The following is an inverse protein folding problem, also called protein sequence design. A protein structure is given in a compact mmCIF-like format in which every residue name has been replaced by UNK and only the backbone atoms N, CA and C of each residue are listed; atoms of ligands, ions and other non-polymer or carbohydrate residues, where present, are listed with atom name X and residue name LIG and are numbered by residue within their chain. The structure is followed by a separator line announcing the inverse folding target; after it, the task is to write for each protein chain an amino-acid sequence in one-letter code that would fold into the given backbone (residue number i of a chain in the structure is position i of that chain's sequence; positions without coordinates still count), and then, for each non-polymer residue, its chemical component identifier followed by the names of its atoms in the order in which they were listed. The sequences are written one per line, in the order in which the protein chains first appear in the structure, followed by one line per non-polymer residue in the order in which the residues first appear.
data_IF_613267537838
#
_entry.id   IF_613267537838
#
_cell.length_a   1.000
_cell.length_b   1.000
_cell.length_c   1.000
_cell.angle_alpha   90.00
_cell.angle_beta   90.00
_cell.angle_gamma   90.00
#
_symmetry.space_group_name_H-M   'P 1'
#
loop_
_entity.id
_entity.type
_entity.pdbx_description
1 polymer ?
#
# COMPACT_ATOMS: atom_id res chain seq x y z
N UNK A 1 20.63 -55.35 2.11
CA UNK A 1 21.35 -54.68 2.97
C UNK A 1 21.76 -53.69 1.77
N UNK A 2 22.09 -53.84 1.05
CA UNK A 2 22.42 -52.62 -0.23
C UNK A 2 21.22 -51.45 -0.21
N UNK A 3 20.03 -52.12 -0.61
CA UNK A 3 19.08 -51.46 -1.10
C UNK A 3 18.20 -50.63 -0.09
N UNK A 4 18.68 -50.58 1.37
CA UNK A 4 18.05 -50.25 2.56
C UNK A 4 19.12 -48.32 3.26
N UNK A 5 20.35 -48.90 2.20
CA UNK A 5 21.46 -48.00 2.60
C UNK A 5 21.42 -47.06 1.25
N UNK A 6 21.03 -47.18 -0.18
CA UNK A 6 20.47 -46.68 -1.04
C UNK A 6 18.84 -45.35 -0.98
N UNK A 7 18.39 -46.27 -0.03
CA UNK A 7 17.25 -45.50 0.27
C UNK A 7 17.71 -44.28 1.52
N UNK A 8 17.90 -45.06 2.25
CA UNK A 8 18.46 -44.03 3.27
C UNK A 8 19.27 -42.77 2.78
N UNK A 9 20.23 -42.89 1.98
CA UNK A 9 21.05 -42.04 1.23
C UNK A 9 20.03 -41.04 0.43
N UNK A 10 19.41 -41.90 -0.64
CA UNK A 10 17.90 -40.67 -1.22
C UNK A 10 17.11 -39.81 0.17
N UNK A 11 16.74 -40.09 1.07
CA UNK A 11 15.79 -39.57 2.02
C UNK A 11 16.62 -38.59 2.61
N UNK A 12 18.16 -39.16 2.86
CA UNK A 12 18.87 -37.84 3.63
C UNK A 12 19.32 -36.67 2.84
N UNK A 13 19.15 -37.14 1.61
CA UNK A 13 19.31 -35.70 0.12
C UNK A 13 18.26 -35.10 -0.09
N UNK A 14 17.19 -36.16 -0.12
CA UNK A 14 15.80 -35.13 -0.12
C UNK A 14 15.47 -34.19 1.21
N UNK A 15 15.88 -34.52 2.35
CA UNK A 15 15.64 -33.88 3.68
C UNK A 15 16.43 -32.78 3.47
N UNK A 16 17.82 -32.99 3.41
CA UNK A 16 18.98 -31.97 3.22
C UNK A 16 18.88 -30.79 2.26
N UNK A 17 17.81 -31.52 1.20
CA UNK A 17 17.35 -30.19 -0.12
C UNK A 17 16.29 -29.63 0.15
N UNK A 18 15.46 -30.13 1.17
CA UNK A 18 14.39 -29.25 1.08
C UNK A 18 14.86 -28.21 2.33
N UNK A 19 15.66 -28.83 3.48
CA UNK A 19 16.23 -27.88 4.47
C UNK A 19 16.81 -26.66 3.87
N UNK A 20 17.65 -27.26 2.77
CA UNK A 20 18.53 -26.01 2.09
C UNK A 20 16.92 -25.13 1.56
N UNK A 21 16.66 -25.53 0.77
CA UNK A 21 15.61 -25.15 -0.14
C UNK A 21 14.11 -23.72 0.97
N UNK A 22 14.15 -24.93 1.85
CA UNK A 22 13.29 -24.23 2.96
C UNK A 22 13.92 -22.93 4.07
N UNK A 23 15.31 -23.06 3.84
CA UNK A 23 15.92 -22.19 4.66
C UNK A 23 16.83 -21.19 3.52
N UNK A 24 16.69 -21.24 2.47
CA UNK A 24 16.78 -20.29 1.55
C UNK A 24 15.77 -19.38 0.85
N UNK A 25 14.61 -19.83 1.10
CA UNK A 25 13.35 -19.18 0.92
C UNK A 25 12.80 -18.27 1.98
N UNK A 26 12.83 -18.86 3.79
CA UNK A 26 13.18 -18.29 5.07
C UNK A 26 14.48 -17.87 5.23
N UNK A 27 15.08 -17.21 4.02
CA UNK A 27 16.30 -16.84 5.07
C UNK A 27 15.38 -15.13 6.23
N UNK A 28 16.30 -15.75 7.18
CA UNK A 28 15.53 -14.60 8.09
C UNK A 28 16.06 -13.38 7.95
N UNK A 29 16.82 -13.03 7.20
CA UNK A 29 17.66 -11.41 7.05
C UNK A 29 16.81 -10.81 5.69
N UNK A 30 15.74 -11.80 5.21
CA UNK A 30 14.74 -11.17 3.63
C UNK A 30 13.90 -10.93 4.27
N UNK A 31 13.07 -11.35 5.55
CA UNK A 31 11.90 -11.33 5.74
C UNK A 31 11.49 -9.59 5.73
N UNK A 32 10.06 -9.12 5.12
CA UNK A 32 10.09 -7.90 5.22
C UNK A 32 9.69 -7.30 6.61
N UNK A 33 10.22 -7.74 7.36
CA UNK A 33 10.10 -7.16 8.86
C UNK A 33 11.74 -6.61 9.50
N UNK A 34 12.86 -7.43 8.52
CA UNK A 34 14.19 -6.87 9.15
C UNK A 34 14.55 -5.63 8.10
N UNK A 35 13.60 -5.28 7.11
CA UNK A 35 13.90 -3.86 6.34
C UNK A 35 12.81 -3.34 6.52
N UNK A 36 11.83 -3.38 7.64
CA UNK A 36 10.91 -2.35 8.21
C UNK A 36 11.45 -0.56 7.94
N UNK A 37 12.65 -0.84 9.49
CA UNK A 37 13.14 0.65 9.01
C UNK A 37 14.16 0.96 8.34
N UNK A 38 15.03 0.18 7.76
CA UNK A 38 16.06 0.52 6.47
C UNK A 38 15.88 0.87 5.03
N UNK A 39 16.22 2.50 4.96
CA UNK A 39 16.40 2.97 3.92
C UNK A 39 17.26 2.70 2.72
N UNK A 40 16.93 2.68 1.67
CA UNK A 40 17.26 3.70 0.62
C UNK A 40 16.31 4.73 -0.07
N UNK A 41 16.88 6.03 -0.26
CA UNK A 41 15.93 7.05 -0.87
C UNK A 41 15.54 6.60 -2.03
N UNK A 42 14.69 6.26 -2.05
CA UNK A 42 13.68 5.43 -3.11
C UNK A 42 12.47 6.12 -3.54
N UNK A 43 11.66 6.60 -2.44
CA UNK A 43 10.68 6.68 -2.41
C UNK A 43 10.25 7.78 -2.13
N UNK A 44 9.19 8.69 -2.89
CA UNK A 44 9.08 10.33 -3.03
C UNK A 44 8.82 11.11 -1.75
N UNK A 45 8.22 10.38 -0.77
CA UNK A 45 8.24 11.15 0.59
C UNK A 45 9.90 11.27 1.74
N UNK A 46 10.40 10.24 0.89
CA UNK A 46 12.35 9.99 1.46
C UNK A 46 12.66 11.15 1.61
N UNK A 47 12.81 11.57 0.35
CA UNK A 47 13.25 13.07 -0.53
C UNK A 47 12.95 14.11 0.05
N UNK A 48 11.63 14.05 0.77
CA UNK A 48 11.69 15.74 1.21
C UNK A 48 12.94 15.61 2.65
N UNK A 49 13.38 14.50 2.70
CA UNK A 49 14.93 14.33 4.16
C UNK A 49 15.93 14.67 3.23
N UNK A 50 16.55 15.08 4.24
CA UNK A 50 18.35 14.95 3.98
C UNK A 50 18.59 13.29 3.97
N UNK A 51 19.70 12.75 3.63
CA UNK A 51 19.90 11.45 4.12
C UNK A 51 19.98 11.21 5.52
N UNK A 52 20.89 12.18 6.13
CA UNK A 52 21.27 12.27 7.60
C UNK A 52 19.40 12.47 8.58
N UNK A 53 18.26 13.05 7.90
CA UNK A 53 17.51 13.11 8.63
C UNK A 53 16.65 12.12 8.34
N UNK A 54 16.46 11.43 7.21
CA UNK A 54 15.76 9.98 6.84
C UNK A 54 16.17 9.26 7.96
N UNK A 55 17.78 8.80 7.70
CA UNK A 55 17.99 7.96 9.27
C UNK A 55 17.76 8.35 10.53
N UNK A 56 17.75 9.17 11.12
CA UNK A 56 17.04 9.94 12.15
C UNK A 56 15.64 9.50 12.41
N UNK A 57 14.98 9.81 11.40
CA UNK A 57 13.35 9.83 11.62
C UNK A 57 13.09 8.77 11.09
N UNK A 58 13.76 7.34 11.02
CA UNK A 58 13.38 6.14 10.76
C UNK A 58 14.09 5.47 11.89
N UNK A 59 14.80 5.96 12.57
CA UNK A 59 15.70 5.58 14.13
C UNK A 59 14.64 6.19 14.50
N UNK A 60 14.11 7.16 14.82
CA UNK A 60 12.50 7.82 15.76
C UNK A 60 11.47 6.65 15.19
N UNK A 61 11.23 6.27 14.38
CA UNK A 61 9.99 5.18 14.07
C UNK A 61 10.19 3.82 14.98
N UNK A 62 11.33 3.23 14.50
CA UNK A 62 11.93 2.17 14.86
C UNK A 62 11.52 2.07 17.07
N UNK A 63 12.12 3.34 17.20
CA UNK A 63 12.20 3.75 19.05
C UNK A 63 10.61 4.15 19.08
N UNK A 64 10.20 4.53 18.47
CA UNK A 64 8.05 4.27 18.93
C UNK A 64 7.59 2.93 18.31
N UNK A 65 7.80 2.21 17.53
CA UNK A 65 7.83 0.95 17.39
C UNK A 65 8.00 -0.17 18.78
N UNK A 66 8.51 -0.29 19.03
CA UNK A 66 9.91 -0.46 19.94
C UNK A 66 9.04 -0.49 21.59
N UNK A 67 8.21 0.38 21.73
CA UNK A 67 7.66 1.47 23.23
C UNK A 67 6.37 1.08 23.24
N UNK A 68 5.29 1.89 22.09
CA UNK A 68 4.45 2.46 22.51
C UNK A 68 2.89 1.62 21.81
N UNK A 69 3.30 0.78 21.11
CA UNK A 69 1.90 0.04 20.21
C UNK A 69 2.32 -0.05 18.88
N UNK A 70 3.37 0.05 18.05
CA UNK A 70 3.71 -0.39 16.90
C UNK A 70 3.32 0.94 15.90
N UNK A 71 4.26 1.07 15.21
CA UNK A 71 4.02 0.95 13.89
C UNK A 71 4.47 1.15 12.21
N UNK A 72 4.06 0.78 11.26
CA UNK A 72 4.50 0.43 9.73
C UNK A 72 4.59 1.42 9.04
N UNK A 73 5.94 1.83 8.01
CA UNK A 73 5.81 2.96 6.76
C UNK A 73 5.50 1.71 5.75
N UNK A 74 4.45 2.45 5.18
CA UNK A 74 4.49 1.76 3.52
C UNK A 74 5.06 2.54 2.83
N UNK A 75 5.78 2.49 2.26
CA UNK A 75 7.29 3.19 1.23
C UNK A 75 6.64 4.05 0.14
N UNK A 76 5.87 2.59 -0.87
CA UNK A 76 5.18 3.31 -1.93
C UNK A 76 3.93 3.90 -2.14
N UNK A 77 2.82 3.92 -0.75
CA UNK A 77 1.99 4.67 -0.86
C UNK A 77 1.95 5.79 0.08
N UNK A 78 3.37 6.19 0.56
CA UNK A 78 3.52 7.62 1.16
C UNK A 78 3.15 7.40 2.90
N UNK A 79 2.41 6.42 3.24
CA UNK A 79 1.20 5.94 4.32
C UNK A 79 2.15 5.48 5.57
N UNK A 80 2.35 5.99 6.90
CA UNK A 80 2.50 5.40 8.13
C UNK A 80 1.33 4.85 9.14
N UNK A 81 1.17 3.74 8.93
CA UNK A 81 0.29 2.53 9.73
C UNK A 81 0.78 2.84 11.41
N UNK A 82 -0.19 3.55 11.96
CA UNK A 82 0.17 3.42 13.58
C UNK A 82 -1.07 2.01 14.33
N UNK A 83 -0.46 1.67 15.79
CA UNK A 83 -1.71 0.53 15.68
C UNK A 83 -2.28 0.87 16.86
N UNK A 84 -2.02 2.03 17.59
CA UNK A 84 -2.81 2.67 19.08
C UNK A 84 -2.19 4.16 18.76
N UNK A 85 -3.33 4.98 18.78
CA UNK A 85 -5.03 4.51 18.58
C UNK A 85 -4.43 4.40 16.45
N UNK A 86 -5.83 3.29 15.93
CA UNK A 86 -5.26 2.88 14.74
C UNK A 86 -5.71 4.05 14.20
N UNK A 87 -4.13 4.26 13.40
CA UNK A 87 -4.22 5.44 12.00
C UNK A 87 -3.63 5.28 10.73
N UNK A 88 -4.00 6.49 9.85
CA UNK A 88 -3.13 6.31 8.83
C UNK A 88 -2.47 7.62 8.33
N UNK A 89 -1.35 7.99 8.32
CA UNK A 89 -0.94 9.61 8.85
C UNK A 89 0.15 9.12 7.35
N UNK A 90 0.02 10.18 6.73
CA UNK A 90 0.81 10.96 5.76
C UNK A 90 2.29 11.27 5.77
N UNK A 91 3.11 10.14 5.04
CA UNK A 91 4.73 9.76 5.16
C UNK A 91 5.08 11.09 4.74
N UNK A 92 4.74 11.78 3.66
CA UNK A 92 5.19 13.44 3.27
C UNK A 92 4.75 14.63 4.27
N UNK A 93 3.50 14.78 4.70
CA UNK A 93 3.43 15.69 5.93
C UNK A 93 4.05 15.16 7.13
N UNK A 94 4.25 13.81 7.65
CA UNK A 94 5.02 13.84 8.74
C UNK A 94 6.79 14.25 8.31
N UNK A 95 7.17 13.61 7.51
CA UNK A 95 8.85 14.00 7.09
C UNK A 95 8.72 14.97 7.22
N UNK A 96 8.46 16.51 6.48
CA UNK A 96 7.93 17.77 6.36
C UNK A 96 7.92 18.57 7.72
N UNK A 97 7.21 18.28 8.30
CA UNK A 97 6.91 18.61 9.88
C UNK A 97 8.27 18.35 10.82
N UNK A 98 9.15 17.11 10.45
CA UNK A 98 10.36 16.35 11.13
C UNK A 98 11.69 17.28 10.60
N UNK A 99 11.54 17.79 9.31
CA UNK A 99 12.86 18.01 8.73
C UNK A 99 12.51 20.13 9.42
N UNK A 100 10.82 20.40 9.54
CA UNK A 100 10.98 21.72 10.52
C UNK A 100 11.44 21.89 11.50
N UNK A 101 11.39 20.76 12.66
CA UNK A 101 11.96 20.54 13.82
C UNK A 101 13.28 21.30 13.81
N UNK A 102 14.31 20.80 12.51
CA UNK A 102 15.43 21.24 12.69
C UNK A 102 16.45 20.29 13.14
N UNK A 103 17.43 20.88 14.23
CA UNK A 103 18.71 20.07 14.57
C UNK A 103 17.70 19.34 16.17
N UNK A 104 16.96 19.97 16.79
CA UNK A 104 16.25 18.92 17.91
C UNK A 104 15.72 18.27 17.55
N UNK A 105 15.05 17.74 16.42
CA UNK A 105 14.77 16.34 15.61
C UNK A 105 15.70 15.47 15.38
N UNK A 106 16.94 15.98 14.92
CA UNK A 106 18.11 15.24 14.99
C UNK A 106 18.65 14.59 15.91
N UNK A 107 18.48 15.81 17.57
CA UNK A 107 19.39 15.01 18.31
C UNK A 107 18.39 14.18 19.48
N UNK A 108 16.96 13.85 19.09
CA UNK A 108 16.19 13.18 19.69
C UNK A 108 15.47 13.02 18.68
N UNK A 109 15.28 12.26 18.02
CA UNK A 109 14.18 11.37 16.92
C UNK A 109 13.41 10.94 17.04
N UNK A 110 13.64 10.24 18.90
CA UNK A 110 12.32 9.20 19.17
C UNK A 110 11.50 10.16 19.65
N UNK A 111 12.17 11.09 20.78
CA UNK A 111 11.02 12.31 21.03
C UNK A 111 10.20 13.11 20.00
N UNK A 112 11.07 13.60 18.79
CA UNK A 112 10.75 14.04 17.38
C UNK A 112 9.28 13.39 16.88
N UNK A 113 9.33 12.10 16.93
CA UNK A 113 8.37 11.01 15.90
C UNK A 113 7.50 11.34 17.08
N UNK A 114 7.64 10.55 18.50
CA UNK A 114 6.46 10.96 19.08
C UNK A 114 5.54 11.93 19.63
N UNK A 115 6.01 12.87 19.44
CA UNK A 115 5.93 14.41 19.30
C UNK A 115 4.28 14.30 17.64
N UNK A 116 5.18 14.31 16.88
CA UNK A 116 4.29 14.13 15.63
C UNK A 116 3.29 13.29 15.46
N UNK A 117 3.47 12.00 16.04
CA UNK A 117 2.52 10.75 16.28
C UNK A 117 1.37 11.80 16.92
N UNK A 118 1.40 11.99 18.69
CA UNK A 118 0.89 12.96 19.55
C UNK A 118 0.24 13.81 18.54
N UNK A 119 0.95 14.79 17.93
CA UNK A 119 0.06 15.68 17.66
C UNK A 119 -0.96 14.97 16.28
N UNK A 120 -0.86 14.03 15.76
CA UNK A 120 -1.81 13.53 14.99
C UNK A 120 -2.80 12.72 15.17
N UNK A 121 -2.74 12.15 16.67
CA UNK A 121 -3.78 11.71 17.92
C UNK A 121 -4.74 13.14 17.96
N UNK A 122 -4.44 13.96 18.62
CA UNK A 122 -5.50 15.18 18.66
C UNK A 122 -6.45 16.00 17.69
N UNK A 123 -6.46 15.57 15.96
CA UNK A 123 -7.38 15.93 15.37
C UNK A 123 -7.27 14.67 13.85
N UNK A 124 -8.47 14.56 13.47
CA UNK A 124 -8.30 14.00 12.15
C UNK A 124 -8.01 15.46 11.01
N UNK A 125 -7.08 15.44 10.52
CA UNK A 125 -6.50 16.39 9.25
C UNK A 125 -6.41 16.02 8.04
N UNK A 126 -5.80 16.82 7.33
CA UNK A 126 -5.11 16.44 6.20
C UNK A 126 -3.88 15.39 5.81
N UNK A 127 -3.99 14.45 5.68
CA UNK A 127 -3.51 13.15 5.60
C UNK A 127 -3.15 12.62 6.72
N UNK A 128 -4.13 12.80 7.85
CA UNK A 128 -4.39 11.64 8.92
C UNK A 128 -5.85 11.31 8.61
N UNK A 129 -5.97 10.40 9.25
CA UNK A 129 -6.95 8.93 8.99
C UNK A 129 -7.48 8.18 10.10
N UNK A 130 -8.16 8.23 10.96
CA UNK A 130 -8.47 7.40 11.55
C UNK A 130 -9.62 6.27 11.31
N UNK A 131 -9.22 4.82 12.05
CA UNK A 131 -10.11 3.17 11.31
C UNK A 131 -9.87 2.68 12.71
N UNK A 132 -11.01 2.03 12.20
CA UNK A 132 -11.43 0.89 13.34
C UNK A 132 -11.60 -0.51 13.12
N UNK A 133 -11.08 -1.61 13.66
CA UNK A 133 -11.10 -3.32 13.32
C UNK A 133 -12.41 -3.25 13.63
N UNK A 134 -13.73 -2.71 14.38
CA UNK A 134 -14.54 -2.63 14.07
C UNK A 134 -15.53 -2.16 13.51
N UNK A 135 -15.05 -1.84 12.55
CA UNK A 135 -16.14 -0.72 11.53
C UNK A 135 -17.08 -1.11 11.01
N UNK A 136 -17.68 -2.48 11.06
CA UNK A 136 -18.86 -2.82 10.62
C UNK A 136 -19.81 -2.20 12.14
N UNK A 137 -19.59 -1.86 13.52
CA UNK A 137 -19.99 -1.92 14.47
C UNK A 137 -19.97 -3.16 15.25
N UNK A 138 -20.03 -3.24 16.58
CA UNK A 138 -20.14 -4.12 17.36
C UNK A 138 -20.85 -5.37 17.45
N UNK A 139 -20.75 -6.43 17.11
CA UNK A 139 -22.02 -7.58 16.90
C UNK A 139 -22.56 -7.99 15.61
N UNK A 140 -22.15 -7.02 14.12
CA UNK A 140 -22.53 -6.36 13.34
C UNK A 140 -21.53 -7.38 12.44
N UNK A 141 -22.67 -8.50 11.73
CA UNK A 141 -21.54 -9.95 11.33
C UNK A 141 -21.65 -9.04 9.41
N UNK A 142 -22.84 -8.67 9.04
CA UNK A 142 -23.25 -8.09 7.66
C UNK A 142 -23.82 -7.22 7.22
N UNK A 143 -23.29 -6.43 6.54
CA UNK A 143 -24.34 -4.79 5.71
C UNK A 143 -24.92 -5.34 4.61
N UNK A 144 -26.37 -5.23 4.39
CA UNK A 144 -26.72 -5.22 3.13
C UNK A 144 -27.00 -6.62 2.96
N UNK A 145 -26.53 -7.58 3.79
CA UNK A 145 -26.04 -8.92 3.05
C UNK A 145 -24.40 -9.02 2.42
N UNK A 146 -23.80 -8.15 2.76
CA UNK A 146 -22.31 -8.84 2.63
C UNK A 146 -21.60 -8.93 3.89
N UNK A 147 -20.83 -9.38 4.05
CA UNK A 147 -19.62 -10.03 5.22
C UNK A 147 -18.60 -8.88 4.86
N UNK A 148 -17.77 -8.71 5.65
CA UNK A 148 -16.71 -7.92 5.36
C UNK A 148 -15.87 -8.29 4.22
N UNK A 149 -15.22 -9.21 4.02
CA UNK A 149 -14.78 -9.68 2.87
C UNK A 149 -15.75 -9.17 1.24
N UNK A 150 -17.01 -9.57 1.27
CA UNK A 150 -17.96 -9.22 0.32
C UNK A 150 -18.13 -7.45 -0.06
N UNK A 151 -18.24 -6.75 1.29
CA UNK A 151 -18.12 -5.00 1.24
C UNK A 151 -16.77 -4.80 1.01
N UNK A 152 -15.51 -5.24 1.23
CA UNK A 152 -14.32 -4.71 0.81
C UNK A 152 -14.34 -5.05 -0.72
N UNK A 153 -14.54 -6.48 -1.39
CA UNK A 153 -14.91 -6.27 -2.56
C UNK A 153 -15.72 -5.45 -3.35
N UNK A 154 -16.60 -4.86 -2.96
CA UNK A 154 -17.35 -4.16 -3.15
C UNK A 154 -16.92 -2.77 -3.45
N UNK A 155 -16.20 -2.40 -2.55
CA UNK A 155 -15.12 -0.94 -2.23
C UNK A 155 -14.35 -0.94 -3.39
N UNK A 156 -13.81 -2.18 -3.15
CA UNK A 156 -12.55 -2.40 -4.24
C UNK A 156 -12.84 -2.19 -5.57
N UNK A 157 -13.74 -2.79 -6.00
CA UNK A 157 -14.88 -2.29 -7.56
C UNK A 157 -15.31 -1.13 -7.41
N UNK A 158 -15.72 -0.59 -6.57
CA UNK A 158 -16.08 0.64 -6.76
C UNK A 158 -14.92 1.55 -6.92
N UNK A 159 -14.04 1.68 -6.44
CA UNK A 159 -12.34 2.71 -6.96
C UNK A 159 -11.86 2.06 -8.11
N UNK A 160 -12.57 1.47 -9.30
CA UNK A 160 -12.25 0.56 -9.97
C UNK A 160 -10.34 0.40 -10.12
N UNK A 161 -10.40 -0.36 -8.74
CA UNK A 161 -8.77 -0.59 -7.96
C UNK A 161 -8.49 -2.60 -8.57
N UNK A 162 -9.43 -2.64 -8.79
CA UNK A 162 -9.28 -4.37 -9.01
C UNK A 162 -8.87 -4.18 -10.44
N UNK A 163 -7.92 -4.91 -10.95
CA UNK A 163 -8.02 -5.34 -12.15
C UNK A 163 -5.94 -4.61 -12.51
N UNK A 164 -5.61 -5.51 -13.46
CA UNK A 164 -4.43 -5.29 -13.86
C UNK A 164 -3.52 -4.17 -15.14
N UNK A 165 -4.82 -3.56 -15.54
CA UNK A 165 -5.17 -2.61 -16.61
C UNK A 165 -5.60 -1.42 -16.45
N UNK A 166 -5.36 -0.51 -15.07
CA UNK A 166 -4.90 0.57 -14.94
C UNK A 166 -3.86 1.26 -14.48
N UNK A 167 -2.66 1.37 -15.25
CA UNK A 167 -2.10 2.13 -15.60
C UNK A 167 -1.78 3.14 -14.48
N UNK A 168 -3.05 4.15 -14.47
CA UNK A 168 -3.02 5.20 -13.49
C UNK A 168 -4.18 4.80 -12.04
N UNK A 169 -4.78 3.86 -11.97
CA UNK A 169 -4.91 3.87 -10.37
C UNK A 169 -4.79 2.13 -10.21
N UNK A 170 -4.45 2.19 -9.03
CA UNK A 170 -4.31 0.76 -7.95
C UNK A 170 -5.03 1.24 -6.64
N UNK A 171 -5.14 -0.11 -6.27
CA UNK A 171 -6.14 -0.14 -4.42
C UNK A 171 -5.14 -1.10 -3.97
N UNK A 172 -5.52 -0.58 -2.71
CA UNK A 172 -5.46 -1.36 -1.70
C UNK A 172 -6.53 -1.70 -0.83
N UNK A 173 -7.19 -2.56 0.30
CA UNK A 173 -7.94 -2.89 1.02
C UNK A 173 -7.71 -3.64 1.82
N UNK A 174 -7.94 -3.30 3.22
CA UNK A 174 -7.58 -4.51 4.30
C UNK A 174 -8.71 -4.48 5.50
N UNK A 175 -9.91 -5.13 5.07
CA UNK A 175 -11.35 -5.68 5.71
C UNK A 175 -11.31 -6.39 7.33
N UNK A 176 -9.91 -7.02 7.79
CA UNK A 176 -9.69 -7.04 9.09
C UNK A 176 -9.25 -5.20 10.30
N UNK A 177 -8.87 -4.15 9.02
CA UNK A 177 -8.81 -3.05 9.75
C UNK A 177 -9.75 -1.77 9.46
N UNK A 178 -10.30 -2.18 8.20
CA UNK A 178 -11.26 -1.33 8.02
C UNK A 178 -10.66 0.14 7.16
N UNK A 179 -9.67 -0.19 6.23
CA UNK A 179 -9.77 0.94 5.53
C UNK A 179 -9.14 0.45 4.22
N UNK A 180 -9.38 1.40 3.44
CA UNK A 180 -9.01 1.21 1.72
C UNK A 180 -7.68 2.22 1.52
N UNK A 181 -7.17 2.25 0.81
CA UNK A 181 -6.43 3.21 -0.15
C UNK A 181 -6.58 3.14 -1.83
N UNK A 182 -6.28 4.45 -2.56
CA UNK A 182 -6.21 4.58 -4.71
C UNK A 182 -5.35 5.30 -4.16
N UNK A 183 -4.28 4.44 -5.55
CA UNK A 183 -3.23 5.61 -5.64
C UNK A 183 -3.81 6.13 -7.03
N UNK A 184 -3.47 7.40 -7.37
CA UNK A 184 -3.83 8.23 -8.42
C UNK A 184 -3.20 8.34 -9.02
N UNK A 185 -2.88 8.20 -10.68
CA UNK A 185 -1.72 8.77 -11.09
C UNK A 185 -2.71 9.73 -12.41
N UNK A 186 -3.12 10.90 -12.78
CA UNK A 186 -3.51 11.14 -13.26
C UNK A 186 -2.77 11.51 -14.88
N UNK A 187 -1.43 10.79 -15.00
CA UNK A 187 -1.04 11.01 -16.12
C UNK A 187 0.50 10.64 -15.98
N UNK A 188 0.44 9.81 -16.61
CA UNK A 188 2.00 9.06 -16.75
C UNK A 188 3.01 9.85 -17.59
N UNK A 189 4.31 10.66 -16.84
CA UNK A 189 5.24 11.60 -17.50
C UNK A 189 5.67 10.55 -18.72
N UNK A 190 5.99 11.05 -20.10
CA UNK A 190 6.48 10.42 -20.89
C UNK A 190 7.73 9.86 -20.60
N UNK A 191 8.78 10.48 -19.87
CA UNK A 191 9.78 9.97 -19.12
C UNK A 191 9.72 8.46 -18.30
N UNK A 192 8.84 8.23 -18.08
CA UNK A 192 8.60 7.07 -16.81
C UNK A 192 7.89 6.13 -17.93
N UNK A 193 7.33 6.58 -18.90
CA UNK A 193 7.07 5.58 -19.97
C UNK A 193 8.14 5.20 -21.02
N UNK A 194 9.25 6.03 -21.16
CA UNK A 194 10.26 5.70 -21.60
C UNK A 194 10.93 5.21 -20.82
N UNK A 195 11.19 4.78 -19.72
CA UNK A 195 11.86 3.91 -18.71
C UNK A 195 11.72 2.63 -18.56
N UNK A 196 10.30 2.26 -18.57
CA UNK A 196 9.60 1.31 -19.05
C UNK A 196 9.67 0.34 -19.97
N UNK A 197 9.32 0.66 -21.48
CA UNK A 197 10.30 0.58 -22.75
C UNK A 197 11.56 0.19 -22.21
N UNK A 198 12.84 0.96 -22.10
CA UNK A 198 13.84 0.83 -21.34
C UNK A 198 13.93 -0.10 -20.76
N UNK A 199 13.45 -0.60 -19.58
CA UNK A 199 13.34 -1.95 -19.20
C UNK A 199 12.83 -2.99 -19.64
N UNK A 200 11.72 -3.31 -20.68
CA UNK A 200 11.23 -3.94 -21.51
C UNK A 200 11.97 -4.45 -22.50
N UNK A 201 12.93 -4.05 -23.11
CA UNK A 201 14.08 -3.75 -24.04
C UNK A 201 14.80 -4.86 -23.31
N UNK A 202 15.08 -4.74 -22.10
CA UNK A 202 16.67 -5.43 -21.14
C UNK A 202 15.55 -7.12 -20.77
N UNK A 203 14.61 -7.22 -21.15
CA UNK A 203 13.93 -8.87 -20.64
C UNK A 203 14.09 -9.57 -22.53
N UNK A 204 13.48 -8.47 -23.62
CA UNK A 204 14.15 -9.05 -24.87
C UNK A 204 12.84 -9.40 -25.23
N UNK A 205 12.07 -10.09 -26.07
CA UNK A 205 10.97 -10.16 -27.03
C UNK A 205 10.29 -11.37 -25.97
N UNK A 206 9.32 -11.54 -25.55
CA UNK A 206 8.39 -12.67 -24.92
C UNK A 206 8.23 -13.88 -25.44
N UNK A 207 8.79 -15.01 -25.02
CA UNK A 207 8.89 -16.17 -26.09
C UNK A 207 7.26 -16.35 -26.31
N UNK A 208 7.01 -17.00 -27.18
CA UNK A 208 5.86 -17.20 -27.65
C UNK A 208 5.21 -18.86 -26.81
N UNK A 209 4.05 -18.20 -25.66
CA UNK A 209 3.66 -19.46 -24.91
C UNK A 209 2.33 -19.99 -25.50
N UNK A 210 2.97 -21.48 -25.96
CA UNK A 210 1.71 -22.35 -26.76
C UNK A 210 1.48 -23.24 -26.11
N UNK A 211 1.51 -23.67 -25.05
CA UNK A 211 1.13 -24.62 -23.75
C UNK A 211 1.18 -23.90 -22.49
N UNK A 212 0.67 -24.55 -21.43
CA UNK A 212 0.95 -24.63 -20.34
C UNK A 212 2.07 -24.78 -19.60
N UNK A 213 3.37 -25.77 -20.07
CA UNK A 213 4.92 -25.98 -20.06
C UNK A 213 5.46 -24.95 -20.13
N UNK A 214 5.04 -23.84 -21.23
CA UNK A 214 5.94 -23.02 -21.15
C UNK A 214 5.51 -21.50 -20.46
N UNK A 215 4.11 -21.67 -20.36
CA UNK A 215 3.90 -20.70 -19.51
C UNK A 215 4.71 -21.05 -18.13
N UNK A 216 4.60 -22.05 -17.75
CA UNK A 216 4.97 -22.64 -15.95
C UNK A 216 6.77 -22.56 -16.64
N UNK A 217 7.78 -22.36 -17.38
CA UNK A 217 8.90 -22.56 -17.88
C UNK A 217 9.40 -20.69 -17.63
N UNK A 218 8.50 -19.82 -18.10
CA UNK A 218 8.91 -18.28 -18.00
C UNK A 218 8.36 -17.76 -16.26
N UNK A 219 7.29 -18.44 -16.27
CA UNK A 219 6.98 -18.05 -14.91
C UNK A 219 7.71 -18.32 -13.61
N UNK A 220 8.65 -19.54 -13.75
CA UNK A 220 10.01 -20.16 -13.35
C UNK A 220 11.46 -19.77 -13.95
N UNK A 221 11.42 -18.73 -14.90
CA UNK A 221 12.65 -18.37 -15.48
C UNK A 221 12.90 -17.19 -14.32
N UNK A 222 14.10 -17.17 -13.86
CA UNK A 222 14.71 -15.92 -13.49
C UNK A 222 14.89 -14.54 -13.99
N UNK A 223 14.24 -13.57 -13.47
CA UNK A 223 13.95 -12.61 -14.43
C UNK A 223 15.78 -12.02 -14.40
N UNK A 224 15.77 -11.33 -14.84
CA UNK A 224 17.00 -10.99 -15.54
C UNK A 224 17.53 -9.73 -14.27
N UNK A 225 18.11 -9.92 -13.28
CA UNK A 225 18.88 -8.45 -12.48
C UNK A 225 18.88 -7.05 -12.97
N UNK A 226 19.06 -7.06 -14.71
CA UNK A 226 19.06 -5.92 -14.99
C UNK A 226 17.70 -5.21 -15.56
N UNK A 227 16.76 -6.39 -15.84
CA UNK A 227 15.77 -5.73 -16.23
C UNK A 227 14.87 -5.64 -14.58
N UNK A 228 15.05 -6.19 -13.76
CA UNK A 228 14.53 -5.90 -12.68
C UNK A 228 14.91 -4.54 -12.17
N UNK A 229 16.28 -4.14 -11.86
CA UNK A 229 16.78 -3.19 -11.95
C UNK A 229 16.57 -1.53 -12.05
N UNK A 230 16.18 -2.12 -13.56
CA UNK A 230 15.53 -1.19 -14.69
C UNK A 230 13.82 -0.73 -14.68
N UNK A 231 13.21 -1.80 -14.16
CA UNK A 231 11.65 -1.79 -14.09
C UNK A 231 11.76 -0.77 -12.78
N UNK A 232 12.52 -1.59 -11.29
CA UNK A 232 12.70 -0.53 -9.65
C UNK A 232 12.58 0.53 -9.78
N UNK A 233 13.16 0.87 -10.98
CA UNK A 233 14.06 2.53 -10.68
C UNK A 233 12.72 3.40 -11.94
N UNK A 234 11.92 2.72 -12.59
CA UNK A 234 10.65 3.15 -13.09
C UNK A 234 9.78 3.30 -12.55
N UNK A 235 9.31 2.34 -11.15
CA UNK A 235 8.46 1.79 -10.44
C UNK A 235 8.84 3.41 -9.09
N UNK A 236 9.76 3.07 -9.02
CA UNK A 236 10.32 4.38 -7.59
C UNK A 236 9.94 6.18 -8.68
N UNK A 237 10.33 5.84 -9.65
CA UNK A 237 10.13 7.30 -10.22
C UNK A 237 8.77 7.69 -10.52
N UNK A 238 8.00 6.86 -11.13
CA UNK A 238 6.42 6.80 -11.26
C UNK A 238 5.88 6.89 -9.80
N UNK A 239 6.27 6.72 -8.82
CA UNK A 239 5.54 6.64 -7.43
C UNK A 239 5.71 8.28 -7.25
N UNK A 240 6.59 9.03 -7.65
CA UNK A 240 6.42 10.22 -7.36
C UNK A 240 5.42 11.26 -7.83
N UNK A 241 4.58 11.06 -8.82
CA UNK A 241 3.91 11.46 -9.82
C UNK A 241 2.22 10.81 -9.25
N UNK A 242 2.07 9.34 -8.01
CA UNK A 242 1.18 9.32 -7.44
C UNK A 242 1.18 9.45 -6.75
N UNK A 243 -0.15 9.87 -6.35
CA UNK A 243 -1.28 10.50 -4.79
C UNK A 243 -2.04 9.58 -4.34
N UNK A 244 -1.98 9.17 -3.18
CA UNK A 244 -2.94 8.31 -2.43
C UNK A 244 -3.93 8.80 -1.78
N UNK A 245 -5.01 8.57 -2.25
CA UNK A 245 -6.36 8.89 -1.48
C UNK A 245 -7.05 7.66 -0.25
N UNK A 246 -7.00 8.01 0.84
CA UNK A 246 -7.52 6.82 1.62
C UNK A 246 -8.92 7.08 2.11
N UNK A 247 -9.25 5.86 2.50
CA UNK A 247 -10.58 5.71 3.01
C UNK A 247 -11.34 5.20 4.12
N UNK A 248 -11.73 5.68 5.07
CA UNK A 248 -11.95 4.59 6.28
C UNK A 248 -13.37 3.96 6.20
N UNK A 249 -13.59 2.93 6.29
CA UNK A 249 -14.74 2.05 6.39
C UNK A 249 -15.69 1.95 6.84
N UNK A 250 -15.77 2.52 8.44
CA UNK A 250 -16.37 2.62 8.96
C UNK A 250 -17.30 4.46 8.75
N UNK A 251 -17.08 4.91 8.25
CA UNK A 251 -17.37 5.89 7.68
C UNK A 251 -18.37 6.12 6.30
N UNK A 252 -16.95 5.26 5.62
CA UNK A 252 -17.90 4.27 4.28
C UNK A 252 -19.13 3.83 4.56
N UNK A 253 -19.05 3.22 5.47
CA UNK A 253 -20.24 1.89 5.85
C UNK A 253 -21.71 2.73 6.27
N UNK A 254 -20.98 3.80 6.90
CA UNK A 254 -22.37 4.91 7.68
C UNK A 254 -23.27 5.47 6.34
N UNK A 255 -21.69 6.29 5.49
CA UNK A 255 -22.71 6.86 4.42
C UNK A 255 -23.54 6.05 3.57
N UNK A 256 -22.66 4.39 3.49
CA UNK A 256 -23.93 3.47 2.71
C UNK A 256 -24.96 3.47 3.26
N UNK A 257 -25.27 3.35 4.42
CA UNK A 257 -26.43 2.99 5.23
C UNK A 257 -27.27 4.47 5.37
N UNK A 258 -26.61 5.18 4.92
CA UNK A 258 -27.72 6.35 5.06
C UNK A 258 -28.34 6.64 3.16
N UNK A 259 -27.33 6.12 2.30
CA UNK A 259 -27.39 6.29 0.64
C UNK A 259 -28.70 5.42 0.31
N UNK A 260 -28.15 4.28 0.94
CA UNK A 260 -28.70 2.68 0.48
C UNK A 260 -30.69 2.82 0.22
N UNK A 261 -30.70 2.89 1.13
CA UNK A 261 -32.58 3.17 1.34
C UNK A 261 -33.47 4.00 0.21
N UNK A 262 -32.24 5.01 -0.39
CA UNK A 262 -32.79 5.66 -1.98
C UNK A 262 -32.02 5.24 -2.81
N UNK A 263 -31.80 4.19 -3.04
CA UNK A 263 -31.05 3.18 -4.18
C UNK A 263 -31.29 2.10 -4.09
N UNK A 264 -32.29 1.77 -3.72
CA UNK A 264 -32.41 -0.18 -3.41
C UNK A 264 -32.55 -0.68 -4.87
N UNK A 265 -32.65 -0.28 -6.08
CA UNK A 265 -32.44 -0.89 -7.05
C UNK A 265 -30.86 -1.16 -7.67
N UNK A 266 -29.95 -0.84 -7.38
CA UNK A 266 -28.46 -0.51 -7.42
C UNK A 266 -27.78 -1.44 -6.55
N UNK A 267 -26.64 -1.95 -7.04
CA UNK A 267 -25.98 -2.89 -6.94
C UNK A 267 -24.93 -2.07 -5.85
N UNK A 268 -24.34 -3.02 -4.91
CA UNK A 268 -24.05 -2.06 -3.41
C UNK A 268 -22.57 -1.79 -3.83
N UNK A 269 -21.70 -2.13 -4.74
CA UNK A 269 -20.64 -1.28 -5.54
C UNK A 269 -20.75 -0.24 -6.02
N UNK A 270 -22.11 0.15 -6.65
CA UNK A 270 -22.72 1.59 -7.63
C UNK A 270 -23.00 2.39 -6.14
N UNK A 271 -23.75 1.90 -5.32
CA UNK A 271 -24.02 2.81 -4.41
C UNK A 271 -22.69 3.24 -3.31
N UNK A 272 -21.84 2.57 -3.43
CA UNK A 272 -20.52 2.72 -2.59
C UNK A 272 -20.01 4.02 -3.46
N UNK A 273 -19.60 3.77 -5.04
CA UNK A 273 -18.82 4.47 -6.01
C UNK A 273 -19.84 5.70 -5.78
N UNK A 274 -21.13 5.99 -5.46
CA UNK A 274 -21.69 7.49 -5.16
C UNK A 274 -21.36 8.12 -4.48
N UNK A 275 -21.45 7.29 -2.73
CA UNK A 275 -20.81 7.32 -1.65
C UNK A 275 -19.43 7.67 -1.69
N UNK A 276 -18.26 7.45 -1.96
CA UNK A 276 -17.27 7.73 -2.21
C UNK A 276 -16.86 8.79 -3.07
N UNK A 277 -17.23 8.88 -4.18
CA UNK A 277 -17.79 9.94 -4.92
C UNK A 277 -17.93 11.04 -3.98
N UNK A 278 -18.94 11.38 -3.42
CA UNK A 278 -19.84 12.78 -2.79
C UNK A 278 -18.48 12.86 -1.22
N UNK A 279 -18.03 11.58 -0.52
CA UNK A 279 -17.30 12.29 0.52
C UNK A 279 -16.20 12.91 -0.34
N UNK A 280 -15.51 11.87 -1.27
CA UNK A 280 -13.90 13.13 -2.18
C UNK A 280 -14.51 14.36 -2.51
N UNK A 281 -15.47 14.90 -2.91
CA UNK A 281 -15.93 15.90 -3.78
C UNK A 281 -16.16 16.99 -2.82
N UNK A 282 -17.43 16.44 -1.58
CA UNK A 282 -17.47 17.50 -0.28
C UNK A 282 -16.80 17.66 0.70
N UNK A 283 -15.51 17.19 0.79
CA UNK A 283 -14.19 16.92 1.58
C UNK A 283 -14.94 16.31 3.01
N UNK A 284 -15.58 15.28 2.75
CA UNK A 284 -15.93 14.58 4.11
C UNK A 284 -15.38 14.02 5.01
N UNK A 285 -15.41 13.69 6.22
CA UNK A 285 -14.59 13.04 6.96
C UNK A 285 -14.72 11.45 6.78
N UNK A 286 -13.29 11.00 6.62
CA UNK A 286 -13.35 9.40 6.32
C UNK A 286 -12.54 8.90 5.35
N UNK A 287 -12.27 10.56 4.15
CA UNK A 287 -11.36 10.76 3.60
C UNK A 287 -10.51 11.37 3.32
N UNK A 288 -9.35 11.15 2.93
CA UNK A 288 -8.09 12.00 2.98
C UNK A 288 -7.05 11.81 2.15
N UNK A 289 -6.09 12.84 1.50
CA UNK A 289 -4.77 12.16 0.64
C UNK A 289 -3.69 12.28 1.53
N UNK A 290 -2.86 11.13 1.02
CA UNK A 290 -1.42 11.65 1.36
C UNK A 290 -1.00 12.77 0.97
N UNK A 291 -0.96 13.36 -0.01
CA UNK A 291 -0.56 14.84 -0.44
C UNK A 291 -1.85 15.98 -0.60
N UNK A 292 -1.95 16.99 -1.10
CA UNK A 292 -2.68 18.18 -1.71
C UNK A 292 -2.99 17.48 -3.24
N UNK A 293 -3.57 16.95 -3.34
CA UNK A 293 -4.21 16.57 -4.92
C UNK A 293 -3.95 17.53 -5.96
N UNK A 294 -3.32 17.21 -6.95
CA UNK A 294 -3.85 18.20 -8.06
C UNK A 294 -5.00 18.24 -8.62
N UNK A 295 -4.95 19.41 -9.65
CA UNK A 295 -6.55 19.59 -10.33
C UNK A 295 -6.91 18.26 -10.81
N UNK A 296 -6.13 17.77 -11.72
CA UNK A 296 -6.34 16.35 -13.05
C UNK A 296 -6.76 15.22 -11.67
N UNK A 297 -5.59 14.98 -10.41
CA UNK A 297 -5.91 14.09 -9.66
C UNK A 297 -6.99 13.85 -9.16
N UNK A 298 -7.42 14.78 -8.85
CA UNK A 298 -9.10 15.08 -8.25
C UNK A 298 -10.01 15.05 -8.79
N UNK A 299 -10.03 15.30 -10.05
CA UNK A 299 -10.96 14.79 -11.41
C UNK A 299 -10.77 13.53 -11.86
N UNK A 300 -9.37 12.82 -11.63
CA UNK A 300 -9.61 10.99 -12.05
C UNK A 300 -9.90 10.45 -11.33
N UNK A 301 -9.52 10.58 -10.05
CA UNK A 301 -10.62 10.19 -8.83
C UNK A 301 -12.13 10.48 -8.92
N UNK A 302 -12.78 11.32 -9.21
CA UNK A 302 -14.13 11.59 -9.27
C UNK A 302 -14.81 11.10 -10.44
N UNK A 303 -13.59 10.77 -11.08
CA UNK A 303 -14.24 9.93 -12.71
C UNK A 303 -14.00 8.32 -12.61
N UNK A 304 -13.27 8.27 -11.27
CA UNK A 304 -13.24 6.64 -11.36
C UNK A 304 -14.16 6.39 -10.30
N UNK A 305 -14.31 7.39 -9.63
CA UNK A 305 -15.39 6.76 -8.20
C UNK A 305 -16.67 7.35 -8.86
N UNK A 306 -16.97 7.94 -9.81
CA UNK A 306 -18.51 8.51 -10.28
C UNK A 306 -18.99 7.19 -11.31
N UNK A 307 -19.70 6.64 -11.00
CA UNK A 307 -19.86 5.52 -12.01
C UNK A 307 -20.50 5.66 -13.39
N UNK A 308 -20.05 7.20 -14.44
CA UNK A 308 -20.18 7.80 -15.10
C UNK A 308 -18.40 6.92 -16.23
N UNK A 309 -18.84 5.93 -16.60
CA UNK A 309 -17.95 5.61 -17.70
C UNK A 309 -18.83 5.65 -19.21
#
# INVERSE_FOLDING_TARGET
MVVAFVALGVLVLAVAGFALWFFKIRDPLKGADFYKFHTEQKWPWELTLTPEQEKAFMAGLEAFDDNEGGCYPSREEGILRVYSPMMLISLFSMTEQFAAMGPAAMQDPARAVHELINRATQSEGDGVLYYNDEWMGEGVEELDGMDKYAFTDAVMSAMHAQGVDHEFAGGYADEDKGYATMGVLAQAPEHVSRMYDDAHAIAGDPAPLNNRLDVMKEVMRPEDPDYVAAFERAEAEKSKYVNTLMFCFERVADEYREARPYMQGAEPKDVLSVVMARMLDQGMRGCTWTRPPSQDQHKLALALLGNRG
#
